data_IF_645940239016
#
_entry.id   IF_645940239016
#
_cell.length_a   1.000
_cell.length_b   1.000
_cell.length_c   1.000
_cell.angle_alpha   90.00
_cell.angle_beta   90.00
_cell.angle_gamma   90.00
#
_symmetry.space_group_name_H-M   'P 1'
#
loop_
_entity.id
_entity.type
_entity.pdbx_description
1 polymer ?
#
# COMPACT_ATOMS: atom_id res chain seq x y z
N UNK A 1 -28.36 12.50 -13.49
CA UNK A 1 -26.71 12.97 -13.97
C UNK A 1 -26.41 14.90 -13.13
N UNK A 2 -25.53 15.34 -12.41
CA UNK A 2 -25.28 16.64 -12.19
C UNK A 2 -23.58 16.46 -12.66
N UNK A 3 -23.50 17.38 -13.55
CA UNK A 3 -21.93 17.85 -13.94
C UNK A 3 -21.84 19.44 -13.26
N UNK A 4 -19.98 19.36 -12.88
CA UNK A 4 -19.91 20.82 -12.68
C UNK A 4 -17.91 20.65 -13.22
N UNK A 5 -17.77 21.74 -13.74
CA UNK A 5 -16.40 21.94 -13.95
C UNK A 5 -16.02 22.45 -13.06
N UNK A 6 -14.61 22.02 -12.44
CA UNK A 6 -13.59 22.50 -11.11
C UNK A 6 -12.34 22.82 -12.00
N UNK A 7 -11.43 23.94 -10.94
CA UNK A 7 -10.37 24.04 -11.33
C UNK A 7 -8.99 22.84 -11.67
N UNK A 8 -8.20 22.87 -12.08
CA UNK A 8 -7.05 21.86 -11.77
C UNK A 8 -6.73 22.00 -10.37
N UNK A 9 -6.33 21.11 -9.70
CA UNK A 9 -5.31 21.27 -8.93
C UNK A 9 -4.15 21.27 -8.51
N UNK A 10 -3.18 21.91 -7.94
CA UNK A 10 -1.45 21.27 -7.47
C UNK A 10 -1.54 19.57 -7.89
N UNK A 11 -2.16 18.96 -7.03
CA UNK A 11 -2.14 17.57 -7.07
C UNK A 11 -2.30 16.92 -8.51
N UNK A 12 -3.54 17.44 -8.81
CA UNK A 12 -4.27 16.96 -10.56
C UNK A 12 -2.88 17.39 -11.09
N UNK A 13 -2.13 18.36 -11.12
CA UNK A 13 -1.13 18.44 -12.08
C UNK A 13 0.35 17.80 -12.16
N UNK A 14 0.73 17.38 -10.73
CA UNK A 14 1.96 16.22 -10.86
C UNK A 14 1.34 15.08 -10.92
N UNK A 15 0.36 14.66 -10.51
CA UNK A 15 -0.34 13.88 -11.42
C UNK A 15 -0.51 13.26 -12.15
N UNK A 16 -0.78 14.33 -13.55
CA UNK A 16 -0.71 14.68 -14.75
C UNK A 16 0.53 14.31 -15.33
N UNK A 17 1.90 15.03 -15.21
CA UNK A 17 3.03 14.50 -14.95
C UNK A 17 3.99 13.83 -14.49
N UNK A 18 3.31 12.62 -13.85
CA UNK A 18 3.93 11.64 -13.25
C UNK A 18 3.53 10.24 -14.12
N UNK A 19 2.45 10.51 -14.59
CA UNK A 19 1.64 9.27 -16.20
C UNK A 19 2.44 9.34 -17.33
N UNK A 20 3.42 10.29 -17.29
CA UNK A 20 3.56 10.67 -18.85
C UNK A 20 2.88 10.29 -19.73
N UNK A 21 1.96 11.10 -19.83
CA UNK A 21 0.47 11.49 -20.50
C UNK A 21 0.58 12.85 -21.19
N UNK A 22 1.55 13.45 -20.96
CA UNK A 22 1.94 14.71 -21.33
C UNK A 22 2.91 14.83 -22.62
N UNK A 23 2.44 15.06 -23.62
CA UNK A 23 3.26 15.86 -24.53
C UNK A 23 3.92 17.22 -23.28
N UNK A 24 5.29 17.27 -23.42
CA UNK A 24 5.67 18.09 -22.55
C UNK A 24 5.91 19.61 -22.88
N UNK A 25 5.46 19.78 -24.60
CA UNK A 25 5.22 21.11 -24.83
C UNK A 25 3.38 21.63 -24.34
N UNK A 26 2.44 20.84 -24.12
CA UNK A 26 1.33 21.26 -23.89
C UNK A 26 1.25 22.37 -22.73
N UNK A 27 2.15 21.53 -21.69
CA UNK A 27 2.18 21.77 -20.23
C UNK A 27 2.13 23.53 -19.80
N UNK A 28 3.11 24.37 -21.06
CA UNK A 28 3.52 25.33 -21.22
C UNK A 28 2.72 26.74 -22.00
N UNK A 29 2.08 25.44 -22.73
CA UNK A 29 1.18 26.75 -23.93
C UNK A 29 0.08 26.78 -23.17
N UNK A 30 -0.27 28.47 -22.97
CA UNK A 30 -1.37 28.69 -22.66
C UNK A 30 -3.11 28.29 -23.03
N UNK A 31 -3.06 27.32 -23.55
CA UNK A 31 -3.93 26.61 -24.29
C UNK A 31 -4.74 24.92 -22.88
N UNK A 32 -5.67 25.45 -22.52
CA UNK A 32 -5.99 25.10 -21.50
C UNK A 32 -6.95 23.45 -22.35
N UNK A 33 -5.74 22.35 -22.45
CA UNK A 33 -5.94 20.90 -23.26
C UNK A 33 -6.91 20.12 -21.86
N UNK A 34 -6.64 20.34 -20.86
CA UNK A 34 -7.03 19.50 -19.68
C UNK A 34 -8.00 20.45 -19.00
N UNK A 35 -9.33 19.84 -18.80
CA UNK A 35 -10.20 20.22 -17.68
C UNK A 35 -10.70 19.48 -16.81
N UNK A 36 -11.14 19.77 -14.71
CA UNK A 36 -11.24 18.58 -14.37
C UNK A 36 -12.98 18.58 -14.41
N UNK A 37 -13.84 17.64 -14.19
CA UNK A 37 -15.09 18.23 -13.99
C UNK A 37 -15.53 16.59 -13.24
N UNK A 38 -16.53 17.07 -12.40
CA UNK A 38 -17.15 16.46 -11.13
C UNK A 38 -18.54 15.84 -12.05
N UNK A 39 -18.80 14.38 -11.75
CA UNK A 39 -19.88 13.81 -12.21
C UNK A 39 -20.45 13.26 -11.40
N UNK A 40 -22.02 13.85 -10.89
CA UNK A 40 -22.61 12.95 -10.13
C UNK A 40 -23.98 12.38 -10.23
N UNK A 41 -23.94 11.16 -9.44
CA UNK A 41 -25.69 10.59 -9.82
C UNK A 41 -25.74 9.21 -9.17
N UNK A 42 -26.67 8.95 -9.72
CA UNK A 42 -26.54 7.17 -9.24
C UNK A 42 -26.39 6.22 -10.57
N UNK A 43 -25.46 5.35 -10.07
CA UNK A 43 -24.88 4.35 -11.02
C UNK A 43 -25.82 2.87 -10.89
N UNK A 44 -26.53 3.11 -12.58
CA UNK A 44 -27.23 1.26 -12.51
C UNK A 44 -26.26 0.00 -12.81
N UNK A 45 -25.05 0.91 -13.40
CA UNK A 45 -24.04 -0.24 -14.06
C UNK A 45 -22.76 0.30 -14.65
N UNK A 46 -21.63 -0.78 -14.18
CA UNK A 46 -20.51 -0.16 -15.01
C UNK A 46 -20.03 -1.38 -15.73
N UNK A 47 -19.13 -0.74 -16.86
CA UNK A 47 -18.87 -1.84 -18.06
C UNK A 47 -17.05 -1.94 -18.37
N UNK A 48 -16.35 -2.55 -18.14
CA UNK A 48 -15.53 -2.75 -18.66
C UNK A 48 -15.28 -2.75 -20.53
N UNK A 49 -14.85 -2.21 -21.15
CA UNK A 49 -14.52 -1.86 -22.65
C UNK A 49 -13.55 -3.03 -23.38
N UNK A 50 -13.74 -3.14 -24.36
CA UNK A 50 -12.72 -3.68 -25.05
C UNK A 50 -11.50 -3.32 -25.37
N UNK A 51 -11.22 -2.04 -24.89
CA UNK A 51 -10.50 -1.06 -24.91
C UNK A 51 -9.84 -0.58 -23.81
N UNK A 52 -10.28 -1.38 -22.78
CA UNK A 52 -9.70 -1.91 -21.07
C UNK A 52 -10.07 -0.40 -20.28
N UNK A 53 -11.13 0.36 -20.90
CA UNK A 53 -12.37 1.85 -20.42
C UNK A 53 -13.25 1.21 -19.63
N UNK A 54 -13.15 2.23 -18.60
CA UNK A 54 -14.50 1.96 -17.47
C UNK A 54 -15.50 2.80 -18.20
N UNK A 55 -16.40 1.98 -18.31
CA UNK A 55 -17.81 2.85 -18.49
C UNK A 55 -19.26 2.51 -17.31
N UNK A 56 -19.32 3.72 -16.94
CA UNK A 56 -20.35 4.58 -15.91
C UNK A 56 -21.65 4.71 -16.43
N UNK A 57 -22.73 3.86 -16.31
CA UNK A 57 -24.06 4.25 -16.65
C UNK A 57 -24.49 4.67 -15.64
N UNK A 58 -25.49 5.96 -15.68
CA UNK A 58 -26.37 6.62 -14.94
C UNK A 58 -27.96 6.65 -14.99
N UNK A 59 -28.70 6.50 -13.92
CA UNK A 59 -29.92 6.52 -13.92
C UNK A 59 -30.89 7.15 -14.89
N UNK A 60 -30.14 8.06 -14.87
CA UNK A 60 -30.70 9.05 -16.56
C UNK A 60 -30.27 8.73 -17.80
N UNK A 61 -29.77 7.40 -17.76
CA UNK A 61 -29.21 7.35 -19.44
C UNK A 61 -27.58 7.72 -19.96
N UNK A 62 -27.24 8.49 -18.37
CA UNK A 62 -26.28 9.04 -19.52
C UNK A 62 -24.93 8.16 -19.18
N UNK A 63 -23.88 7.96 -19.54
CA UNK A 63 -22.45 7.79 -19.52
C UNK A 63 -21.27 8.16 -19.28
N UNK A 64 -20.32 7.79 -18.61
CA UNK A 64 -18.91 8.74 -18.60
C UNK A 64 -18.42 7.31 -19.02
N UNK A 65 -17.30 7.91 -19.96
CA UNK A 65 -16.50 6.50 -20.18
C UNK A 65 -14.83 7.26 -19.83
N UNK A 66 -13.98 6.24 -19.37
CA UNK A 66 -12.67 6.89 -18.68
C UNK A 66 -11.50 5.78 -18.51
N UNK A 67 -10.52 6.38 -18.85
CA UNK A 67 -9.35 5.27 -18.48
C UNK A 67 -9.33 5.45 -16.49
N UNK A 68 -8.92 4.22 -16.19
CA UNK A 68 -8.62 4.31 -14.73
C UNK A 68 -7.43 4.43 -14.50
N UNK A 69 -6.66 5.41 -13.08
CA UNK A 69 -5.71 5.38 -13.13
C UNK A 69 -5.27 3.84 -12.68
N UNK A 70 -4.98 3.21 -13.56
CA UNK A 70 -4.03 1.31 -13.04
C UNK A 70 -2.58 1.92 -13.00
N UNK A 71 -1.58 1.36 -11.91
CA UNK A 71 -0.06 0.81 -11.73
C UNK A 71 -0.20 0.36 -13.41
N UNK A 72 1.07 1.05 -13.93
CA UNK A 72 1.57 1.12 -15.27
C UNK A 72 2.22 -0.65 -15.62
N UNK A 73 1.78 -1.47 -14.99
CA UNK A 73 2.39 -3.04 -15.24
C UNK A 73 1.21 -3.30 -16.65
N UNK A 74 0.38 -2.65 -16.91
CA UNK A 74 -0.87 -3.43 -17.35
C UNK A 74 -0.89 -3.37 -19.08
N UNK A 75 -0.18 -2.66 -19.70
CA UNK A 75 -0.82 -2.03 -20.97
C UNK A 75 -0.43 -3.29 -22.42
N UNK A 76 -0.16 -4.70 -21.66
CA UNK A 76 0.65 -5.37 -22.87
C UNK A 76 -0.51 -7.08 -22.27
N UNK A 77 -1.68 -7.38 -22.86
CA UNK A 77 -2.15 -8.41 -23.03
C UNK A 77 -3.27 -8.90 -23.51
N UNK A 78 -3.28 -8.77 -24.87
CA UNK A 78 -4.37 -8.90 -25.39
C UNK A 78 -5.25 -9.99 -24.95
N UNK A 79 -6.80 -9.73 -24.70
CA UNK A 79 -7.88 -10.75 -25.25
C UNK A 79 -9.42 -9.81 -25.35
N UNK A 80 -9.47 -9.94 -26.37
CA UNK A 80 -10.81 -9.72 -27.17
C UNK A 80 -12.14 -10.15 -26.67
N UNK A 81 -12.65 -10.23 -25.04
CA UNK A 81 -13.76 -10.51 -24.70
C UNK A 81 -14.10 -9.10 -23.50
N UNK A 82 -15.04 -8.68 -23.77
CA UNK A 82 -15.96 -7.62 -22.86
C UNK A 82 -16.27 -8.71 -21.78
N UNK A 83 -15.23 -7.90 -20.47
CA UNK A 83 -15.37 -8.51 -19.24
C UNK A 83 -16.11 -7.35 -18.88
N UNK A 84 -17.39 -8.09 -18.24
CA UNK A 84 -18.45 -7.31 -17.12
C UNK A 84 -17.85 -6.68 -15.99
N UNK A 85 -17.42 -5.59 -15.80
CA UNK A 85 -16.87 -5.47 -14.51
C UNK A 85 -17.47 -5.28 -13.19
N UNK A 86 -17.66 -6.02 -12.27
CA UNK A 86 -18.38 -5.55 -11.35
C UNK A 86 -18.52 -4.89 -10.30
N UNK A 87 -19.58 -3.74 -10.06
CA UNK A 87 -19.82 -2.98 -9.06
C UNK A 87 -21.47 -2.83 -8.32
N UNK A 88 -21.36 -2.26 -7.18
CA UNK A 88 -22.72 -1.73 -6.60
C UNK A 88 -23.44 -0.90 -7.83
N UNK A 89 -24.58 -1.59 -7.98
CA UNK A 89 -25.68 -1.05 -8.54
C UNK A 89 -26.85 0.16 -7.38
N UNK A 90 -27.04 0.77 -7.88
CA UNK A 90 -28.08 2.12 -7.99
C UNK A 90 -27.48 2.65 -6.76
N UNK A 91 -26.07 3.18 -6.41
CA UNK A 91 -25.68 3.72 -5.41
C UNK A 91 -25.41 5.30 -6.17
N UNK A 92 -25.23 6.06 -5.13
CA UNK A 92 -24.94 7.24 -5.69
C UNK A 92 -23.61 7.33 -5.40
N UNK A 93 -22.73 7.71 -6.19
CA UNK A 93 -21.27 8.10 -6.79
C UNK A 93 -20.90 9.15 -7.48
N UNK A 94 -19.78 9.49 -7.07
CA UNK A 94 -19.36 11.14 -7.20
C UNK A 94 -17.72 10.58 -8.16
N UNK A 95 -18.16 10.74 -9.33
CA UNK A 95 -16.66 10.93 -10.50
C UNK A 95 -15.62 12.13 -10.11
N UNK A 96 -14.44 12.03 -10.18
CA UNK A 96 -13.49 13.22 -10.65
C UNK A 96 -13.11 12.75 -11.39
N UNK A 97 -13.25 13.54 -12.56
CA UNK A 97 -12.71 12.78 -14.05
C UNK A 97 -11.69 14.33 -14.62
N UNK A 98 -10.86 13.92 -15.16
CA UNK A 98 -10.27 14.93 -15.98
C UNK A 98 -10.18 14.70 -17.73
N UNK A 99 -10.81 15.45 -18.23
CA UNK A 99 -11.65 15.34 -19.60
C UNK A 99 -9.92 15.68 -20.53
N UNK A 100 -9.36 15.30 -21.87
CA UNK A 100 -8.78 16.38 -22.42
C UNK A 100 -9.19 15.96 -23.95
N UNK A 101 -9.24 16.97 -24.50
CA UNK A 101 -9.85 17.20 -25.67
C UNK A 101 -9.90 16.39 -27.06
N UNK A 102 -8.58 15.25 -26.76
CA UNK A 102 -8.42 14.13 -28.07
C UNK A 102 -7.98 12.77 -27.29
N UNK A 103 -8.08 12.65 -25.90
CA UNK A 103 -8.18 11.50 -25.49
C UNK A 103 -9.44 10.98 -24.89
N UNK A 104 -9.59 9.90 -24.48
CA UNK A 104 -10.34 9.59 -23.07
C UNK A 104 -10.15 9.74 -21.95
N UNK A 105 -11.02 10.18 -21.36
CA UNK A 105 -11.21 11.35 -19.84
C UNK A 105 -10.37 10.15 -18.79
N UNK A 106 -9.70 10.82 -17.98
CA UNK A 106 -8.83 10.16 -17.16
C UNK A 106 -9.68 10.07 -15.36
N UNK A 107 -10.01 8.94 -14.86
CA UNK A 107 -10.59 9.02 -13.78
C UNK A 107 -9.48 9.08 -12.59
N UNK A 108 -9.80 10.39 -11.99
CA UNK A 108 -8.97 10.62 -10.71
C UNK A 108 -9.76 9.93 -9.39
N UNK A 109 -10.77 9.41 -9.23
CA UNK A 109 -11.52 9.41 -7.95
C UNK A 109 -12.86 8.76 -8.65
N UNK A 110 -13.43 7.68 -7.38
CA UNK A 110 -14.86 7.35 -7.32
C UNK A 110 -15.24 7.78 -6.23
N UNK A 111 -15.92 7.82 -5.82
CA UNK A 111 -16.76 8.36 -4.44
C UNK A 111 -18.11 7.42 -4.29
N UNK A 112 -18.35 6.71 -3.15
CA UNK A 112 -19.54 6.06 -3.41
C UNK A 112 -20.03 6.53 -1.52
N UNK A 113 -21.23 7.34 -1.72
CA UNK A 113 -21.05 8.32 -0.50
C UNK A 113 -21.66 7.73 0.12
N UNK A 114 -22.32 6.04 0.53
CA UNK A 114 -22.92 5.86 1.17
C UNK A 114 -22.08 4.07 1.65
N UNK A 115 -20.92 4.18 1.26
CA UNK A 115 -19.44 3.27 1.57
C UNK A 115 -18.29 3.93 1.34
N UNK A 116 -18.20 4.85 2.72
CA UNK A 116 -16.35 5.57 2.71
C UNK A 116 -15.67 4.54 3.07
N UNK A 117 -14.15 4.77 1.81
CA UNK A 117 -13.15 4.09 2.83
C UNK A 117 -12.91 4.62 4.26
N UNK A 118 -12.55 3.83 4.99
CA UNK A 118 -11.87 3.35 6.40
C UNK A 118 -10.43 3.69 5.80
N UNK A 119 -9.45 4.55 6.16
CA UNK A 119 -8.19 4.76 6.12
C UNK A 119 -7.27 4.58 7.75
N UNK A 120 -6.76 3.89 7.69
CA UNK A 120 -5.66 3.85 9.21
C UNK A 120 -4.51 3.98 9.41
N UNK A 121 -3.64 4.89 9.23
CA UNK A 121 -2.39 4.96 9.36
C UNK A 121 -2.20 4.46 10.67
N UNK A 122 -0.97 3.62 11.00
CA UNK A 122 -0.50 2.54 12.11
C UNK A 122 0.78 2.93 11.49
N UNK A 123 2.01 3.87 12.65
CA UNK A 123 2.67 3.59 12.85
C UNK A 123 2.93 1.98 13.67
N UNK A 124 3.47 0.82 13.14
CA UNK A 124 3.78 -0.01 14.27
C UNK A 124 4.99 -0.08 15.03
N UNK A 125 4.73 0.99 16.35
CA UNK A 125 5.19 1.11 17.65
C UNK A 125 4.80 0.61 18.61
N UNK A 126 5.99 -0.62 18.89
CA UNK A 126 5.51 -1.00 20.47
C UNK A 126 5.22 -2.52 20.76
N UNK A 127 4.38 -2.76 20.08
CA UNK A 127 3.92 -4.34 20.23
C UNK A 127 5.16 -5.53 20.30
N UNK A 128 5.29 -5.60 18.99
CA UNK A 128 6.76 -5.99 18.35
C UNK A 128 7.86 -5.38 19.28
N UNK A 129 8.29 -4.08 19.43
CA UNK A 129 9.43 -3.66 19.87
C UNK A 129 9.45 -4.28 21.96
N UNK A 130 8.46 -4.47 22.16
CA UNK A 130 8.36 -4.77 23.65
C UNK A 130 8.95 -6.15 23.53
N UNK A 131 8.09 -7.15 22.97
CA UNK A 131 8.63 -8.33 22.86
C UNK A 131 9.77 -8.65 22.22
N UNK A 132 10.49 -7.73 21.76
CA UNK A 132 11.69 -8.04 20.66
C UNK A 132 12.97 -7.49 21.62
N UNK A 133 12.35 -6.26 22.61
CA UNK A 133 12.85 -6.15 23.37
C UNK A 133 13.31 -6.48 24.97
N UNK A 134 12.56 -7.36 25.26
CA UNK A 134 12.51 -8.42 26.00
C UNK A 134 13.05 -9.71 25.63
N UNK A 135 13.38 -10.55 24.44
CA UNK A 135 13.97 -11.18 23.79
C UNK A 135 15.34 -10.93 23.72
N UNK A 136 15.53 -9.66 23.38
CA UNK A 136 17.53 -9.50 22.98
C UNK A 136 17.31 -8.91 24.75
N UNK A 137 16.97 -8.59 25.25
CA UNK A 137 16.81 -8.22 26.93
C UNK A 137 17.94 -9.96 27.84
N UNK A 138 17.30 -10.72 27.33
CA UNK A 138 17.35 -11.96 27.87
C UNK A 138 18.02 -12.55 27.46
N UNK A 139 18.79 -12.28 25.93
CA UNK A 139 20.14 -12.63 25.54
C UNK A 139 21.05 -12.07 25.75
N UNK A 140 20.89 -10.42 26.05
CA UNK A 140 22.08 -9.61 26.76
C UNK A 140 22.55 -10.56 27.87
N UNK A 141 21.35 -10.62 28.58
CA UNK A 141 21.43 -11.46 30.02
C UNK A 141 22.35 -11.83 30.03
N UNK A 142 22.02 -13.43 29.51
CA UNK A 142 22.34 -14.63 29.13
C UNK A 142 23.72 -14.18 28.75
N UNK A 143 24.41 -13.53 27.52
CA UNK A 143 25.75 -13.13 27.57
C UNK A 143 26.80 -12.36 28.70
N UNK A 144 26.31 -11.32 29.45
CA UNK A 144 26.58 -10.98 30.43
C UNK A 144 26.45 -11.69 31.65
N UNK A 145 26.04 -12.94 31.89
CA UNK A 145 25.96 -13.74 33.07
C UNK A 145 27.48 -14.69 32.42
N UNK A 146 27.51 -14.98 31.22
CA UNK A 146 28.52 -15.64 30.71
C UNK A 146 29.94 -15.20 30.56
N UNK A 147 29.56 -13.67 30.51
CA UNK A 147 30.87 -13.20 31.10
C UNK A 147 31.49 -13.09 32.55
N UNK A 148 30.36 -12.98 33.05
CA UNK A 148 30.97 -12.61 34.71
C UNK A 148 31.05 -13.99 34.77
N UNK A 149 30.81 -15.51 34.49
CA UNK A 149 30.91 -16.39 34.77
C UNK A 149 32.66 -16.88 34.61
N UNK A 150 32.54 -16.40 33.50
CA UNK A 150 34.65 -16.26 32.78
C UNK A 150 35.24 -15.47 33.59
N UNK A 151 34.81 -14.37 33.97
CA UNK A 151 35.72 -13.55 34.41
C UNK A 151 35.76 -13.82 35.83
N UNK A 152 35.11 -14.66 36.62
CA UNK A 152 35.20 -15.53 38.06
C UNK A 152 36.36 -16.23 37.92
N UNK A 153 35.82 -17.32 37.23
CA UNK A 153 36.85 -18.36 37.01
C UNK A 153 38.21 -18.39 36.74
N UNK A 154 38.08 -16.76 35.83
CA UNK A 154 39.69 -16.42 35.59
C UNK A 154 40.69 -15.75 37.10
N UNK A 155 39.61 -15.50 38.05
CA UNK A 155 39.77 -14.53 39.47
C UNK A 155 40.47 -15.26 40.25
N UNK A 156 39.42 -16.59 40.28
CA UNK A 156 39.51 -17.96 41.57
C UNK A 156 40.89 -18.88 40.92
N UNK A 157 40.87 -19.06 39.96
CA UNK A 157 42.11 -20.50 39.18
C UNK A 157 43.41 -19.84 39.86
N UNK A 158 44.66 -20.51 40.02
CA UNK A 158 45.92 -20.49 40.81
C UNK A 158 46.55 -20.91 39.73
N UNK A 159 46.39 -20.40 38.12
CA UNK A 159 46.52 -20.24 37.18
C UNK A 159 47.92 -19.23 36.91
N UNK A 160 49.11 -19.57 36.37
CA UNK A 160 49.66 -18.21 36.19
C UNK A 160 49.08 -17.37 34.44
N UNK A 161 49.28 -16.36 35.17
CA UNK A 161 48.44 -15.37 34.71
C UNK A 161 48.43 -14.91 33.19
N UNK A 162 49.75 -15.30 32.63
CA UNK A 162 49.86 -15.41 31.25
C UNK A 162 48.99 -16.94 30.39
N UNK A 163 48.62 -17.53 30.85
CA UNK A 163 47.98 -18.77 30.22
C UNK A 163 46.82 -18.38 30.45
N UNK A 164 46.04 -17.47 31.35
CA UNK A 164 44.80 -16.48 31.46
C UNK A 164 44.54 -15.86 30.16
N UNK A 165 45.55 -14.92 30.20
CA UNK A 165 45.48 -13.81 29.35
C UNK A 165 45.29 -14.68 27.90
N UNK A 166 46.24 -15.63 27.60
CA UNK A 166 46.59 -16.24 25.93
C UNK A 166 44.94 -17.02 25.87
N UNK A 167 44.66 -17.98 26.88
CA UNK A 167 43.26 -18.99 26.81
C UNK A 167 41.75 -18.11 26.41
N UNK A 168 41.63 -16.91 27.46
CA UNK A 168 40.58 -16.80 28.16
C UNK A 168 40.38 -15.26 27.27
N UNK A 169 41.35 -15.10 26.85
CA UNK A 169 40.89 -13.69 26.16
C UNK A 169 40.46 -13.40 24.45
N UNK A 170 40.38 -14.52 23.89
CA UNK A 170 39.70 -15.07 22.33
C UNK A 170 38.11 -15.49 22.74
N UNK A 171 37.63 -16.12 23.58
CA UNK A 171 36.33 -16.42 24.57
C UNK A 171 35.66 -14.77 24.57
N UNK A 172 36.06 -14.23 25.32
CA UNK A 172 36.04 -12.68 25.91
C UNK A 172 35.62 -11.74 25.03
N UNK A 173 36.54 -11.95 23.62
CA UNK A 173 36.62 -10.73 22.87
C UNK A 173 35.22 -11.18 21.84
N UNK A 174 34.67 -12.72 21.56
CA UNK A 174 33.59 -13.06 20.81
C UNK A 174 32.82 -12.81 21.46
N UNK A 175 32.27 -12.98 22.38
CA UNK A 175 31.39 -12.84 23.35
C UNK A 175 31.15 -11.44 23.67
N UNK A 176 31.67 -10.47 23.44
CA UNK A 176 31.76 -8.79 23.47
C UNK A 176 31.62 -8.01 22.06
N UNK A 177 32.38 -8.92 21.37
CA UNK A 177 32.25 -8.50 19.77
C UNK A 177 30.43 -9.02 18.98
N UNK A 178 30.35 -10.22 19.83
CA UNK A 178 28.80 -10.83 19.34
C UNK A 178 27.86 -10.13 20.12
N UNK A 179 27.96 -9.28 21.53
CA UNK A 179 26.83 -8.53 21.68
C UNK A 179 27.28 -6.93 21.14
N UNK A 180 28.01 -6.50 20.87
CA UNK A 180 28.18 -5.50 20.11
C UNK A 180 27.62 -5.59 18.62
N UNK A 181 27.79 -6.48 17.97
CA UNK A 181 27.28 -6.55 16.61
C UNK A 181 25.76 -6.94 16.71
N UNK A 182 25.00 -7.32 17.91
CA UNK A 182 23.98 -7.37 17.65
C UNK A 182 22.99 -6.76 17.85
N UNK A 183 23.73 -5.75 19.07
CA UNK A 183 22.98 -4.28 19.33
C UNK A 183 22.99 -3.35 18.42
N UNK A 184 24.33 -3.16 17.39
CA UNK A 184 24.15 -2.71 16.15
C UNK A 184 23.11 -2.83 14.86
N UNK A 185 22.53 -4.37 14.92
CA UNK A 185 21.74 -5.18 14.37
C UNK A 185 20.42 -4.71 14.60
N UNK A 186 20.42 -4.89 16.16
CA UNK A 186 18.97 -4.11 16.43
C UNK A 186 18.88 -2.69 16.44
N UNK A 187 19.67 -1.85 16.65
CA UNK A 187 19.48 -0.49 16.36
C UNK A 187 19.16 0.12 14.90
N UNK A 188 19.40 -1.01 13.96
CA UNK A 188 19.31 -1.06 12.87
C UNK A 188 17.70 -1.35 12.31
N UNK A 189 17.43 -2.32 12.69
CA UNK A 189 16.33 -3.11 12.97
C UNK A 189 15.04 -1.97 13.55
N UNK A 190 15.32 -1.57 14.73
CA UNK A 190 14.76 -0.62 15.54
C UNK A 190 13.90 0.14 14.64
N UNK A 191 15.11 0.74 13.67
CA UNK A 191 14.45 1.97 12.70
C UNK A 191 14.36 2.15 11.86
N UNK A 192 14.08 0.95 11.10
CA UNK A 192 13.18 0.51 10.62
C UNK A 192 11.84 0.37 10.67
N UNK A 193 11.34 1.62 11.17
CA UNK A 193 9.88 1.45 11.65
C UNK A 193 9.05 1.32 10.31
N UNK A 194 8.22 0.25 10.26
CA UNK A 194 7.08 -0.36 9.46
C UNK A 194 6.29 0.38 9.66
N UNK A 195 5.50 1.36 8.64
CA UNK A 195 4.49 1.81 8.63
C UNK A 195 3.03 1.26 8.23
N UNK A 196 2.12 0.65 8.62
CA UNK A 196 0.88 -0.29 8.36
C UNK A 196 -0.25 1.03 8.48
N UNK A 197 -0.45 0.64 6.93
CA UNK A 197 -1.78 1.64 6.27
C UNK A 197 -2.64 0.70 6.13
N UNK A 198 -3.61 0.68 7.40
CA UNK A 198 -4.97 -0.29 6.84
C UNK A 198 -6.01 0.39 6.34
N UNK A 199 -6.48 -0.41 4.83
CA UNK A 199 -7.93 0.42 4.24
C UNK A 199 -8.59 -0.43 4.55
N UNK A 200 -10.03 0.06 5.21
CA UNK A 200 -10.89 -1.21 5.38
C UNK A 200 -12.19 0.01 5.08
N UNK A 201 -13.39 -1.35 4.19
CA UNK A 201 -14.36 -0.70 3.97
C UNK A 201 -15.01 -1.89 3.12
N UNK A 202 -16.18 -1.08 2.20
CA UNK A 202 -17.23 -2.13 1.37
C UNK A 202 -16.83 -2.24 0.29
N UNK A 203 -16.24 -2.76 -0.69
CA UNK A 203 -15.50 -3.26 -1.82
C UNK A 203 -17.14 -2.62 -2.80
N UNK A 204 -16.49 -1.32 -3.28
CA UNK A 204 -17.43 -0.96 -4.38
C UNK A 204 -17.47 -0.78 -6.03
N UNK A 205 -16.23 -1.49 -6.58
CA UNK A 205 -15.72 -1.99 -7.61
C UNK A 205 -14.42 -3.15 -7.68
N UNK A 206 -14.86 -3.84 -8.69
CA UNK A 206 -14.04 -5.10 -8.56
C UNK A 206 -13.85 -5.40 -10.47
N UNK A 207 -12.38 -5.43 -10.57
CA UNK A 207 -12.02 -5.61 -12.00
C UNK A 207 -10.82 -7.03 -12.23
N UNK A 208 -11.66 -8.04 -13.01
CA UNK A 208 -10.24 -9.21 -13.22
C UNK A 208 -10.04 -9.44 -14.36
N UNK A 209 -8.97 -9.78 -15.06
CA UNK A 209 -8.34 -9.68 -16.26
C UNK A 209 -8.13 -11.57 -16.33
N UNK A 210 -8.35 -12.04 -14.93
CA UNK A 210 -8.35 -13.57 -14.83
C UNK A 210 -6.62 -13.78 -14.24
N UNK A 211 -5.84 -12.74 -14.35
CA UNK A 211 -4.57 -12.67 -13.41
C UNK A 211 -4.04 -12.41 -12.63
N UNK A 212 -4.74 -11.43 -12.25
CA UNK A 212 -4.41 -9.84 -11.46
C UNK A 212 -6.66 -9.46 -11.52
N UNK A 213 -6.13 -9.13 -10.20
CA UNK A 213 -7.57 -8.59 -9.89
C UNK A 213 -7.46 -7.45 -9.10
N UNK A 214 -8.07 -5.37 -9.53
CA UNK A 214 -8.21 -4.85 -9.14
C UNK A 214 -9.82 -4.57 -8.18
N UNK A 215 -9.66 -4.00 -6.96
CA UNK A 215 -10.34 -3.76 -5.93
C UNK A 215 -10.59 -2.56 -5.44
N UNK A 216 -11.73 -1.81 -5.54
CA UNK A 216 -11.88 -0.40 -4.97
C UNK A 216 -12.49 -0.41 -3.64
N UNK A 217 -12.32 0.23 -2.62
CA UNK A 217 -13.07 0.30 -1.43
C UNK A 217 -12.73 1.99 -1.27
N UNK A 218 -14.26 2.42 -1.53
CA UNK A 218 -14.37 3.64 -1.80
C UNK A 218 -13.57 4.55 -2.70
N UNK A 219 -12.32 5.75 -2.24
CA UNK A 219 -11.86 6.24 -3.25
C UNK A 219 -10.75 5.50 -3.33
N UNK A 220 -10.22 4.49 -2.75
CA UNK A 220 -8.71 4.01 -2.95
C UNK A 220 -8.52 2.65 -4.01
N UNK A 221 -7.95 2.47 -4.79
CA UNK A 221 -7.82 1.25 -5.85
C UNK A 221 -6.59 0.64 -5.05
N UNK A 222 -6.66 -0.59 -5.21
CA UNK A 222 -5.56 -1.64 -5.14
C UNK A 222 -5.67 -2.92 -6.01
N UNK A 223 -4.46 -3.48 -5.78
CA UNK A 223 -4.73 -4.59 -7.07
C UNK A 223 -4.13 -6.19 -6.04
N UNK A 224 -4.23 -6.94 -6.98
CA UNK A 224 -3.93 -8.54 -5.52
C UNK A 224 -4.29 -9.56 -6.81
N UNK A 225 -3.07 -10.42 -6.74
CA UNK A 225 -3.38 -11.87 -7.45
C UNK A 225 -4.47 -12.72 -6.89
N UNK A 226 -5.16 -12.69 -6.25
CA UNK A 226 -6.17 -13.42 -5.74
C UNK A 226 -7.73 -12.46 -6.07
N UNK A 227 -8.33 -13.44 -7.10
CA UNK A 227 -9.30 -12.72 -7.49
C UNK A 227 -10.79 -13.36 -6.66
N UNK A 228 -10.59 -14.21 -5.55
CA UNK A 228 -11.75 -14.37 -4.75
C UNK A 228 -11.62 -13.49 -3.47
N UNK A 229 -11.05 -13.05 -3.10
CA UNK A 229 -11.00 -12.27 -1.75
C UNK A 229 -12.07 -11.70 -1.46
N UNK A 230 -13.28 -11.18 -2.52
CA UNK A 230 -14.61 -10.30 -2.10
C UNK A 230 -14.94 -9.86 -3.68
N UNK A 231 -16.33 -9.83 -2.93
CA UNK A 231 -17.49 -9.21 -4.59
C UNK A 231 -17.61 -7.93 -3.70
N UNK A 232 -18.28 -7.09 -5.29
CA UNK A 232 -18.68 -5.82 -4.77
C UNK A 232 -19.77 -5.54 -3.33
N UNK A 233 -20.09 -5.48 -2.53
CA UNK A 233 -21.23 -5.01 -1.62
C UNK A 233 -20.41 -5.79 -0.20
N UNK A 234 -19.52 -6.64 -0.42
CA UNK A 234 -18.64 -7.41 0.43
C UNK A 234 -17.50 -6.85 1.64
N UNK A 235 -17.31 -6.37 3.04
CA UNK A 235 -16.26 -6.06 3.32
C UNK A 235 -14.72 -6.62 3.29
N UNK A 236 -13.87 -5.91 3.26
CA UNK A 236 -12.80 -6.18 2.61
C UNK A 236 -11.82 -5.42 3.79
N UNK A 237 -10.58 -5.88 4.49
CA UNK A 237 -9.54 -4.91 4.85
C UNK A 237 -8.07 -5.50 4.36
N UNK A 238 -7.48 -4.58 3.96
CA UNK A 238 -6.21 -4.52 3.31
C UNK A 238 -5.35 -3.73 3.93
N UNK A 239 -3.94 -4.49 4.27
CA UNK A 239 -2.92 -3.79 5.30
C UNK A 239 -2.04 -3.77 4.17
N UNK A 240 -1.22 -2.72 4.11
CA UNK A 240 -0.10 -2.36 3.69
C UNK A 240 0.82 -2.26 4.61
N UNK A 241 2.10 -2.90 4.80
CA UNK A 241 2.77 -2.57 5.07
C UNK A 241 4.41 -2.29 4.52
N UNK A 242 4.66 -1.02 4.74
CA UNK A 242 5.73 -0.18 3.96
C UNK A 242 7.34 -0.12 4.95
N UNK A 243 8.15 -0.38 4.74
CA UNK A 243 10.01 -0.15 5.81
C UNK A 243 9.88 1.30 5.02
N UNK A 244 10.25 2.10 6.43
CA UNK A 244 10.23 3.67 6.26
C UNK A 244 11.80 3.82 5.18
N UNK A 245 11.05 5.00 4.56
CA UNK A 245 12.24 5.33 3.65
C UNK A 245 12.08 4.85 2.58
N UNK A 246 11.61 5.37 1.02
CA UNK A 246 11.49 5.01 -0.18
C UNK A 246 11.32 3.73 -0.88
N UNK A 247 11.67 2.55 -0.51
CA UNK A 247 11.44 1.45 -0.83
C UNK A 247 9.74 0.92 -1.12
N UNK A 248 9.64 1.24 -2.38
CA UNK A 248 8.31 0.58 -2.74
C UNK A 248 7.95 -0.82 -3.12
N UNK A 249 8.37 -1.69 -1.78
CA UNK A 249 8.18 -3.24 -1.54
C UNK A 249 7.07 -2.74 -0.52
N UNK A 250 5.45 -2.29 -0.93
CA UNK A 250 4.77 -2.84 -0.05
C UNK A 250 4.07 -4.18 -0.17
N UNK A 251 4.36 -5.10 1.41
CA UNK A 251 3.81 -6.24 1.48
C UNK A 251 2.24 -6.58 1.18
N UNK A 252 1.68 -7.09 0.41
CA UNK A 252 0.47 -7.47 0.56
C UNK A 252 0.08 -7.88 1.74
N UNK A 253 -1.14 -8.13 2.64
CA UNK A 253 -1.83 -8.97 3.36
C UNK A 253 -3.50 -8.32 3.03
N UNK A 254 -3.79 -9.13 2.17
CA UNK A 254 -5.57 -9.12 2.35
C UNK A 254 -6.16 -9.65 2.98
N UNK A 255 -6.60 -9.48 4.19
CA UNK A 255 -7.39 -10.05 4.97
C UNK A 255 -9.13 -10.12 4.87
N UNK A 256 -9.86 -11.01 4.40
CA UNK A 256 -11.39 -11.14 4.52
C UNK A 256 -11.51 -10.87 6.40
N UNK A 257 -12.20 -9.67 6.17
CA UNK A 257 -12.94 -9.32 7.81
C UNK A 257 -13.69 -10.16 7.81
N UNK A 258 -13.96 -11.61 8.35
CA UNK A 258 -15.30 -12.15 8.50
C UNK A 258 -15.44 -11.65 10.46
N UNK A 259 -14.89 -10.47 10.92
CA UNK A 259 -15.43 -10.25 12.27
C UNK A 259 -15.74 -9.04 12.88
N UNK A 260 -16.89 -8.74 11.92
CA UNK A 260 -17.81 -7.41 12.44
C UNK A 260 -18.63 -7.84 11.48
N UNK A 261 -19.64 -8.97 11.68
CA UNK A 261 -21.30 -8.93 11.43
C UNK A 261 -21.63 -9.99 12.21
#
# INVERSE_FOLDING_TARGET
>A
MQQKNVPLTTADTQLLQQLDTLDPQAVNSHENTYRKMICSGYLIRMELTTDQLLRYLFDDGQAVVVCPLLPPQLVQEESSQSLIAEGLSYQPVVLEIITHSHKPDLLVEARYNNYPAQLQHQTILTANLSRLRKETGLVALVFAVVLCALLITGYTGSFNTSVILMGWAPPLAIAGIGLIMMMKKYRSSLKKAIHQTTVSGIVTEKFSNGKLSWYRIGELLFESNDSTLAVPGQPLQVVFTTNSCSSQEAVFHATKDSSRF
#
